data_IF_343701424790
#
_entry.id   IF_343701424790
#
_cell.length_a   1.000
_cell.length_b   1.000
_cell.length_c   1.000
_cell.angle_alpha   90.00
_cell.angle_beta   90.00
_cell.angle_gamma   90.00
#
_symmetry.space_group_name_H-M   'P 1'
#
loop_
_entity.id
_entity.type
_entity.pdbx_description
1 polymer ?
#
# COMPACT_ATOMS: atom_id res chain seq x y z
N UNK A 1 -12.58 -21.75 -6.38
CA UNK A 1 -11.51 -20.59 -5.15
C UNK A 1 -11.90 -18.99 -5.81
N UNK A 2 -11.94 -18.11 -4.72
CA UNK A 2 -12.16 -17.23 -5.61
C UNK A 2 -10.42 -16.78 -6.22
N UNK A 3 -10.47 -15.78 -7.11
CA UNK A 3 -9.40 -15.33 -8.08
C UNK A 3 -8.61 -14.54 -7.11
N UNK A 4 -6.99 -15.20 -7.07
CA UNK A 4 -6.01 -13.73 -6.37
C UNK A 4 -5.86 -12.41 -6.54
N UNK A 5 -6.33 -12.13 -8.14
CA UNK A 5 -6.28 -11.23 -8.58
C UNK A 5 -7.43 -10.18 -8.30
N UNK A 6 -8.13 -10.66 -8.24
CA UNK A 6 -9.53 -9.53 -7.80
C UNK A 6 -9.61 -9.10 -6.71
N UNK A 7 -8.83 -9.51 -5.62
CA UNK A 7 -8.83 -8.87 -4.33
C UNK A 7 -7.78 -7.76 -4.39
N UNK A 8 -6.75 -7.32 -5.46
CA UNK A 8 -5.99 -5.73 -5.29
C UNK A 8 -6.80 -5.16 -5.60
N UNK A 9 -7.79 -5.14 -6.21
CA UNK A 9 -8.95 -4.13 -7.11
C UNK A 9 -9.75 -3.30 -5.98
N UNK A 10 -10.11 -4.27 -5.16
CA UNK A 10 -10.80 -4.05 -4.03
C UNK A 10 -10.21 -2.83 -3.34
N UNK A 11 -9.18 -2.75 -2.94
CA UNK A 11 -7.91 -1.88 -2.21
C UNK A 11 -7.82 -1.00 -3.25
N UNK A 12 -7.88 -0.49 -4.39
CA UNK A 12 -8.14 0.89 -5.77
C UNK A 12 -8.90 1.53 -5.11
N UNK A 13 -7.94 2.95 -5.24
CA UNK A 13 -6.47 3.16 -5.61
C UNK A 13 -5.96 3.63 -4.76
N UNK A 14 -6.21 3.00 -3.31
CA UNK A 14 -5.25 3.13 -2.23
C UNK A 14 -4.14 2.38 -2.59
N UNK A 15 -4.21 1.35 -3.44
CA UNK A 15 -2.40 -0.12 -3.78
C UNK A 15 -2.15 1.04 -4.89
N UNK A 16 -2.71 1.92 -5.78
CA UNK A 16 -1.80 3.06 -6.95
C UNK A 16 -0.72 3.78 -6.16
N UNK A 17 -1.72 4.77 -5.13
CA UNK A 17 -1.31 5.93 -4.11
C UNK A 17 -0.20 5.60 -3.55
N UNK A 18 -0.21 4.19 -2.45
CA UNK A 18 0.75 3.53 -2.04
C UNK A 18 1.94 2.99 -2.85
N UNK A 19 2.05 2.47 -4.32
CA UNK A 19 3.28 2.29 -4.82
C UNK A 19 3.66 3.37 -5.02
N UNK A 20 3.14 4.79 -5.07
CA UNK A 20 3.68 6.12 -5.62
C UNK A 20 4.37 6.27 -4.11
N UNK A 21 3.36 6.61 -3.07
CA UNK A 21 4.17 7.18 -1.85
C UNK A 21 5.10 6.46 -1.21
N UNK A 22 5.55 4.73 -1.28
CA UNK A 22 6.80 4.00 -0.93
C UNK A 22 7.92 4.22 -1.48
N UNK A 23 7.87 5.15 -2.64
CA UNK A 23 8.75 5.66 -3.34
C UNK A 23 9.24 6.87 -2.94
N UNK A 24 8.33 7.83 -3.02
CA UNK A 24 8.46 9.16 -2.77
C UNK A 24 9.61 9.66 -1.52
N UNK A 25 10.82 10.18 -1.45
CA UNK A 25 11.51 10.73 -0.62
C UNK A 25 10.80 11.45 0.61
N UNK A 26 10.15 12.49 -0.08
CA UNK A 26 9.10 13.11 0.64
C UNK A 26 8.48 12.53 1.65
N UNK A 27 7.90 11.39 1.69
CA UNK A 27 7.23 10.82 2.46
C UNK A 27 7.94 9.13 3.00
N UNK A 28 9.16 10.25 4.05
CA UNK A 28 9.51 9.11 5.22
C UNK A 28 9.30 7.59 5.84
N UNK A 29 7.86 8.46 6.26
CA UNK A 29 6.86 7.18 7.11
C UNK A 29 6.23 6.23 6.13
N UNK A 30 6.20 6.20 5.02
CA UNK A 30 5.86 5.27 3.77
C UNK A 30 7.32 4.23 3.90
N UNK A 31 8.44 5.08 3.53
CA UNK A 31 9.75 4.22 3.50
C UNK A 31 9.91 3.47 4.52
N UNK A 32 9.44 4.23 5.92
CA UNK A 32 9.95 3.38 7.13
C UNK A 32 8.79 1.92 6.93
N UNK A 33 7.91 1.77 6.67
CA UNK A 33 7.11 0.46 6.88
C UNK A 33 7.84 -0.47 6.38
N UNK A 34 8.56 -0.42 5.09
CA UNK A 34 9.27 -1.30 4.39
C UNK A 34 10.22 -1.86 4.72
N UNK A 35 11.04 -0.60 5.07
CA UNK A 35 12.35 -0.58 5.97
C UNK A 35 13.05 -1.47 7.07
N UNK A 36 11.33 -1.81 8.06
CA UNK A 36 11.83 -2.27 9.17
C UNK A 36 12.21 -3.50 8.98
N UNK A 37 12.16 -4.40 8.38
CA UNK A 37 12.65 -5.79 8.02
C UNK A 37 11.68 -6.79 9.11
N UNK A 38 11.11 -6.30 10.19
CA UNK A 38 10.33 -6.75 10.97
C UNK A 38 9.17 -6.65 10.87
N UNK A 39 7.98 -7.07 11.06
CA UNK A 39 6.86 -7.28 10.91
C UNK A 39 5.96 -6.22 12.07
N UNK A 40 6.52 -6.72 13.03
CA UNK A 40 5.94 -5.70 14.17
C UNK A 40 6.42 -4.13 14.04
N UNK A 41 7.78 -4.34 13.78
CA UNK A 41 8.16 -2.75 13.58
C UNK A 41 7.62 -1.89 12.08
N UNK A 42 7.11 -2.81 11.27
CA UNK A 42 6.42 -2.14 10.32
C UNK A 42 5.12 -1.96 10.70
N UNK A 43 4.34 -2.70 11.21
CA UNK A 43 3.00 -2.02 11.78
C UNK A 43 3.18 -0.87 12.65
N UNK A 44 4.01 -1.00 14.12
CA UNK A 44 4.06 0.03 14.56
C UNK A 44 4.33 1.75 13.09
N UNK A 45 5.16 1.54 12.19
CA UNK A 45 5.21 2.43 11.50
C UNK A 45 4.02 2.74 10.92
N UNK A 46 3.15 1.74 10.31
CA UNK A 46 1.83 1.85 9.39
C UNK A 46 0.73 2.40 10.35
N UNK A 47 0.55 1.98 11.70
CA UNK A 47 -0.09 2.52 12.77
C UNK A 47 0.05 4.23 13.00
N UNK A 48 1.41 4.65 12.79
CA UNK A 48 1.41 5.97 13.45
C UNK A 48 1.28 6.93 11.86
N UNK A 49 1.07 6.21 10.52
CA UNK A 49 0.42 7.35 9.90
C UNK A 49 -0.49 7.30 9.66
N UNK A 50 -1.33 6.43 10.14
CA UNK A 50 -3.12 6.22 9.95
C UNK A 50 -3.40 7.29 11.15
N UNK A 51 -2.54 6.79 12.39
CA UNK A 51 -2.90 7.82 13.60
C UNK A 51 -2.70 9.47 13.42
N UNK A 52 -2.01 9.63 12.09
CA UNK A 52 -1.83 10.90 11.82
C UNK A 52 -2.74 11.76 10.98
N UNK A 53 -3.65 11.17 10.16
CA UNK A 53 -4.41 11.28 9.47
C UNK A 53 -5.58 11.82 10.59
N UNK A 54 -6.47 13.13 9.55
CA UNK A 54 -7.80 13.33 9.94
C UNK A 54 -8.83 12.58 8.90
N UNK A 55 -8.45 11.83 7.89
CA UNK A 55 -9.61 11.44 7.24
C UNK A 55 -10.24 10.34 8.21
N UNK A 56 -11.59 10.62 7.92
CA UNK A 56 -12.28 9.43 8.45
C UNK A 56 -12.76 8.02 7.54
N UNK A 57 -13.58 6.97 8.19
CA UNK A 57 -13.62 5.95 7.58
C UNK A 57 -15.16 6.47 6.58
N UNK A 58 -15.52 5.85 5.36
CA UNK A 58 -16.87 6.45 4.87
C UNK A 58 -17.34 5.23 3.99
N UNK A 59 -18.52 4.66 3.91
CA UNK A 59 -18.99 3.62 2.71
C UNK A 59 -19.21 4.32 1.33
N UNK A 60 -18.94 4.16 0.57
CA UNK A 60 -18.80 4.70 -1.20
C UNK A 60 -19.71 3.25 -1.72
N UNK A 61 -20.21 3.31 -2.85
CA UNK A 61 -20.79 2.55 -3.50
C UNK A 61 -19.62 2.63 -4.72
N UNK A 62 -19.30 1.68 -5.37
CA UNK A 62 -18.45 1.47 -6.58
C UNK A 62 -18.74 0.48 -7.62
N UNK A 63 -19.49 0.63 -9.01
CA UNK A 63 -20.08 -0.27 -9.32
C UNK A 63 -21.44 -0.56 -8.16
N UNK A 64 -21.30 -2.28 -8.46
CA UNK A 64 -21.92 -2.90 -7.80
C UNK A 64 -21.35 -3.45 -6.31
N UNK A 65 -20.40 -2.91 -5.84
CA UNK A 65 -20.30 -2.94 -4.51
C UNK A 65 -19.62 -1.67 -3.85
N UNK A 66 -19.77 -2.87 -2.46
CA UNK A 66 -19.09 -1.07 -0.62
C UNK A 66 -17.73 -1.18 -1.09
N UNK A 67 -17.20 -0.17 -0.62
CA UNK A 67 -15.51 0.08 -0.62
C UNK A 67 -15.58 1.06 0.65
N UNK A 68 -14.75 0.55 1.88
CA UNK A 68 -14.31 1.56 2.28
C UNK A 68 -13.54 2.14 2.16
N UNK A 69 -13.60 3.88 2.27
CA UNK A 69 -13.02 4.79 1.88
C UNK A 69 -12.33 5.73 2.92
N UNK A 70 -10.84 6.07 2.74
CA UNK A 70 -10.20 7.17 3.79
C UNK A 70 -10.83 8.66 3.33
N UNK A 71 -11.36 9.82 3.66
CA UNK A 71 -11.74 10.58 3.53
C UNK A 71 -11.90 11.98 4.54
N UNK A 72 -11.14 13.22 3.50
CA UNK A 72 -11.58 14.44 4.24
C UNK A 72 -12.63 15.16 4.17
N UNK A 73 -12.94 16.10 4.55
CA UNK A 73 -13.98 17.00 4.11
C UNK A 73 -13.90 17.54 3.21
N UNK A 74 -12.45 17.96 2.41
CA UNK A 74 -12.28 18.47 0.70
C UNK A 74 -12.38 16.90 0.09
N UNK A 75 -12.08 16.15 0.06
CA UNK A 75 -11.96 14.82 -0.74
C UNK A 75 -11.55 13.73 0.08
N UNK A 76 -10.86 12.61 -1.57
CA UNK A 76 -10.06 11.95 -0.85
C UNK A 76 -8.53 12.24 -0.52
N UNK A 77 -8.22 11.54 0.97
CA UNK A 77 -6.72 11.78 1.43
C UNK A 77 -5.69 11.14 1.10
N UNK A 78 -5.08 11.26 -0.11
CA UNK A 78 -4.32 10.24 -0.76
C UNK A 78 -2.91 9.86 0.08
N UNK A 79 -2.67 10.00 0.80
CA UNK A 79 -1.67 9.24 2.07
C UNK A 79 -2.67 8.55 3.31
N UNK A 80 -3.77 9.24 3.74
CA UNK A 80 -4.51 8.25 4.64
C UNK A 80 -5.17 7.05 4.06
N UNK A 81 -5.29 7.32 2.43
CA UNK A 81 -6.46 5.84 1.74
C UNK A 81 -4.93 5.05 1.33
N UNK A 82 -3.59 5.30 1.16
CA UNK A 82 -2.49 4.55 1.06
C UNK A 82 -2.68 3.52 2.00
N UNK A 83 -1.98 4.32 3.41
CA UNK A 83 -1.55 4.01 4.45
C UNK A 83 -3.03 3.06 5.27
N UNK A 84 -4.28 3.25 4.85
CA UNK A 84 -5.41 2.19 4.70
C UNK A 84 -5.91 1.28 4.03
N UNK A 85 -5.08 1.38 2.84
CA UNK A 85 -4.75 0.28 1.96
C UNK A 85 -3.51 -0.62 2.48
N UNK A 86 -2.79 -0.02 2.31
CA UNK A 86 -1.55 -1.10 3.45
C UNK A 86 -2.15 -2.11 4.28
N UNK A 87 -2.61 -1.26 5.22
CA UNK A 87 -3.16 -1.93 6.53
C UNK A 87 -4.27 -2.74 5.88
N UNK A 88 -5.07 -2.88 5.28
CA UNK A 88 -6.28 -4.17 4.92
C UNK A 88 -5.13 -4.91 3.90
N UNK A 89 -4.05 -4.64 3.13
CA UNK A 89 -3.14 -5.77 2.30
C UNK A 89 -2.57 -6.37 3.21
N UNK A 90 -2.40 -6.02 4.34
CA UNK A 90 -1.32 -6.25 5.58
C UNK A 90 -2.01 -7.58 6.57
N UNK A 91 -3.08 -6.99 6.93
CA UNK A 91 -4.40 -7.90 7.35
C UNK A 91 -5.03 -8.80 6.83
N UNK A 92 -5.44 -9.15 5.08
CA UNK A 92 -5.61 -10.05 4.71
C UNK A 92 -4.47 -10.90 3.96
N UNK A 93 -2.85 -10.61 3.18
CA UNK A 93 -2.22 -11.24 2.50
C UNK A 93 -0.93 -11.19 3.70
N UNK A 94 -0.90 -10.59 4.74
CA UNK A 94 0.31 -10.55 5.46
C UNK A 94 1.56 -9.26 5.12
N UNK A 95 2.46 -9.20 5.08
CA UNK A 95 3.59 -8.68 4.95
C UNK A 95 4.42 -9.03 3.59
N UNK A 96 4.12 -9.84 2.76
CA UNK A 96 4.27 -10.85 1.49
C UNK A 96 4.43 -9.77 0.62
N UNK A 97 3.66 -9.05 0.23
CA UNK A 97 3.48 -8.30 -0.85
C UNK A 97 4.05 -7.15 -0.84
N UNK A 98 4.53 -7.09 0.71
CA UNK A 98 5.09 -5.16 0.56
C UNK A 98 6.46 -5.64 0.65
N UNK A 99 7.33 -5.21 -0.08
CA UNK A 99 9.06 -5.20 -0.69
C UNK A 99 9.68 -4.25 -0.68
N UNK A 100 10.91 -4.52 -0.74
CA UNK A 100 12.09 -3.44 -1.37
C UNK A 100 12.62 -3.82 -2.77
N UNK A 101 13.08 -2.65 -3.27
CA UNK A 101 13.97 -3.22 -4.75
C UNK A 101 14.36 -3.46 -4.23
N UNK A 102 15.06 -4.51 -5.17
CA UNK A 102 16.64 -5.67 -4.98
C UNK A 102 17.46 -4.71 -6.15
N UNK A 103 17.64 -3.77 -6.81
CA UNK A 103 18.31 -3.10 -7.88
C UNK A 103 19.47 -2.18 -6.43
N UNK A 104 20.86 -2.67 -6.46
CA UNK A 104 21.49 -1.81 -5.77
C UNK A 104 21.45 -0.30 -5.52
N UNK A 105 21.42 -0.33 -4.54
CA UNK A 105 21.56 1.17 -4.07
C UNK A 105 19.99 1.76 -3.99
N UNK A 106 19.07 1.37 -4.60
CA UNK A 106 17.70 2.22 -4.63
C UNK A 106 17.20 1.56 -3.44
N UNK A 107 16.76 0.70 -2.51
CA UNK A 107 15.94 0.49 -1.79
C UNK A 107 14.36 0.60 -1.03
N UNK A 108 13.85 1.41 -2.46
CA UNK A 108 12.43 1.70 -2.08
C UNK A 108 11.85 0.84 -2.47
N UNK A 109 10.58 0.87 -1.43
CA UNK A 109 9.80 0.01 -1.39
C UNK A 109 8.58 -0.22 -2.34
N UNK A 110 7.83 -1.32 -2.41
CA UNK A 110 7.09 -1.73 -3.58
C UNK A 110 6.09 -2.67 -3.59
N UNK A 111 4.53 -2.45 -3.75
CA UNK A 111 3.76 -3.32 -3.58
C UNK A 111 3.58 -4.46 -4.52
N UNK A 112 3.90 -5.80 -4.94
CA UNK A 112 4.20 -7.11 -5.21
C UNK A 112 2.47 -7.03 -5.70
N UNK A 113 2.20 -6.91 -6.81
CA UNK A 113 0.54 -7.14 -7.87
C UNK A 113 0.71 -8.25 -8.48
N UNK A 114 1.61 -8.81 -8.80
CA UNK A 114 2.01 -10.31 -8.94
C UNK A 114 0.86 -10.94 -8.49
N UNK A 115 0.32 -12.37 -9.34
CA UNK A 115 -0.21 -12.99 -8.78
C UNK A 115 0.63 -14.12 -7.93
N UNK A 116 1.52 -14.77 -8.21
CA UNK A 116 2.73 -15.73 -7.70
C UNK A 116 3.48 -14.67 -6.61
N UNK A 117 3.49 -13.29 -6.20
CA UNK A 117 4.33 -12.71 -5.36
C UNK A 117 5.63 -12.84 -5.93
N UNK A 118 6.42 -13.09 -6.88
CA UNK A 118 6.98 -13.12 -7.29
C UNK A 118 8.63 -12.19 -7.84
N UNK A 119 7.90 -10.83 -7.81
CA UNK A 119 8.76 -9.79 -8.14
C UNK A 119 9.82 -9.15 -7.21
N UNK A 120 10.66 -9.10 -7.80
CA UNK A 120 11.90 -8.11 -7.04
C UNK A 120 12.22 -6.68 -6.76
N UNK A 121 11.98 -5.91 -8.00
CA UNK A 121 11.88 -4.63 -8.41
C UNK A 121 10.51 -4.00 -8.66
N UNK A 122 11.23 -2.61 -8.36
CA UNK A 122 9.91 -1.68 -8.30
C UNK A 122 9.47 -1.22 -9.58
N UNK A 123 8.98 -0.41 -10.02
CA UNK A 123 8.45 0.37 -11.40
C UNK A 123 9.90 0.72 -11.81
N UNK A 124 10.17 1.46 -11.18
CA UNK A 124 11.36 2.04 -11.92
C UNK A 124 12.78 1.24 -12.42
N UNK A 125 12.91 -0.02 -11.79
CA UNK A 125 14.34 -0.94 -12.16
C UNK A 125 13.15 -2.25 -12.38
N UNK A 126 11.90 -2.55 -12.78
CA UNK A 126 11.44 -3.47 -13.33
C UNK A 126 11.33 -3.14 -14.88
N UNK A 127 12.36 -3.49 -15.72
CA UNK A 127 11.81 -3.68 -17.62
C UNK A 127 10.63 -4.12 -17.45
N UNK A 128 10.19 -3.33 -18.10
CA UNK A 128 8.67 -3.36 -18.80
C UNK A 128 8.44 -5.12 -19.56
N UNK A 129 7.79 -5.91 -18.73
CA UNK A 129 8.06 -7.40 -18.89
C UNK A 129 6.45 -7.24 -19.87
#
# INVERSE_FOLDING_TARGET
MPDRTGRLRDLEPGIGWAAELLRDPRHPGFAAVVAAGDPEVAARALNRLLAATTAGLRLRRTGEHWQVVMVTETGPDRAASAASALARLVARDGWRRLKRCAADGCGAGFVDRTAAVGRKYCSGHSRHG
#
